data_IF_100912983490
#
_entry.id   IF_100912983490
#
_cell.length_a   1.000
_cell.length_b   1.000
_cell.length_c   1.000
_cell.angle_alpha   90.00
_cell.angle_beta   90.00
_cell.angle_gamma   90.00
#
_symmetry.space_group_name_H-M   'P 1'
#
loop_
_entity.id
_entity.type
_entity.pdbx_description
1 polymer ?
#
# COMPACT_ATOMS: atom_id res chain seq x y z
N UNK A 1 -17.43 -5.06 -35.90
CA UNK A 1 -16.99 -4.10 -34.89
C UNK A 1 -16.04 -5.05 -34.48
N UNK A 2 -14.38 -4.14 -34.89
CA UNK A 2 -13.73 -4.88 -34.72
C UNK A 2 -13.22 -4.61 -32.97
N UNK A 3 -12.62 -5.42 -32.47
CA UNK A 3 -11.55 -4.95 -31.04
C UNK A 3 -10.33 -4.61 -31.42
N UNK A 4 -9.90 -2.96 -31.29
CA UNK A 4 -9.19 -2.27 -31.20
C UNK A 4 -7.56 -3.05 -30.22
N UNK A 5 -6.57 -3.55 -30.81
CA UNK A 5 -5.38 -3.84 -30.09
C UNK A 5 -4.90 -2.77 -29.10
N UNK A 6 -4.24 -2.97 -27.65
CA UNK A 6 -3.47 -2.01 -27.55
C UNK A 6 -2.21 -3.00 -26.76
N UNK A 7 -1.17 -3.09 -27.55
CA UNK A 7 0.31 -4.04 -27.30
C UNK A 7 0.79 -3.44 -25.96
N UNK A 8 1.61 -3.97 -25.59
CA UNK A 8 2.86 -3.76 -24.90
C UNK A 8 3.65 -3.47 -23.76
N UNK A 9 3.59 -4.03 -22.81
CA UNK A 9 4.36 -3.84 -21.51
C UNK A 9 4.88 -4.88 -21.10
N UNK A 10 6.23 -4.94 -22.01
CA UNK A 10 6.93 -6.00 -20.95
C UNK A 10 7.21 -5.36 -19.49
N UNK A 11 6.93 -6.31 -18.55
CA UNK A 11 6.80 -6.14 -17.23
C UNK A 11 7.71 -6.62 -16.49
N UNK A 12 8.57 -5.86 -15.80
CA UNK A 12 10.29 -6.08 -15.69
C UNK A 12 9.64 -7.00 -14.24
N UNK A 13 10.38 -8.11 -14.80
CA UNK A 13 9.85 -9.45 -13.45
C UNK A 13 10.76 -8.53 -12.05
N UNK A 14 9.84 -7.96 -11.25
CA UNK A 14 10.92 -7.41 -9.95
C UNK A 14 10.29 -8.62 -9.43
N UNK A 15 11.66 -9.30 -8.65
CA UNK A 15 11.92 -10.46 -8.42
C UNK A 15 11.46 -10.86 -7.23
N UNK A 16 10.51 -11.72 -6.77
CA UNK A 16 9.48 -12.17 -5.56
C UNK A 16 10.47 -12.29 -4.52
N UNK A 17 11.49 -12.52 -4.65
CA UNK A 17 12.49 -12.93 -3.94
C UNK A 17 12.90 -12.20 -2.44
N UNK A 18 12.37 -10.84 -2.74
CA UNK A 18 13.03 -10.02 -1.61
C UNK A 18 11.53 -9.32 -0.85
N UNK A 19 10.42 -9.91 -1.41
CA UNK A 19 8.62 -9.40 -0.62
C UNK A 19 8.75 -10.97 0.18
N UNK A 20 8.51 -10.16 1.24
CA UNK A 20 7.74 -10.95 2.79
C UNK A 20 6.15 -11.57 2.23
N UNK A 21 6.76 -12.63 2.11
CA UNK A 21 5.44 -13.60 2.10
C UNK A 21 3.83 -13.61 2.54
N UNK A 22 4.06 -12.51 3.61
CA UNK A 22 3.01 -12.09 4.28
C UNK A 22 2.46 -10.98 3.12
N UNK A 23 3.04 -9.98 2.54
CA UNK A 23 2.62 -9.37 1.38
C UNK A 23 1.92 -9.71 0.30
N UNK A 24 2.95 -10.91 -0.07
CA UNK A 24 1.70 -11.49 -1.20
C UNK A 24 0.66 -12.10 -0.94
N UNK A 25 0.39 -12.69 0.15
CA UNK A 25 -0.58 -13.25 0.93
C UNK A 25 -1.31 -12.21 1.24
N UNK A 26 -1.52 -10.67 1.20
CA UNK A 26 -2.14 -10.14 1.18
C UNK A 26 -3.30 -9.79 0.23
N UNK A 27 -4.47 -10.02 0.94
CA UNK A 27 -5.73 -9.61 0.00
C UNK A 27 -7.09 -8.30 0.31
N UNK A 28 -7.74 -7.48 -0.56
CA UNK A 28 -8.30 -6.48 -0.13
C UNK A 28 -9.23 -6.86 1.03
N UNK A 29 -10.12 -8.07 0.79
CA UNK A 29 -11.25 -9.04 1.77
C UNK A 29 -10.54 -8.69 3.31
N UNK A 30 -9.12 -9.25 2.97
CA UNK A 30 -8.56 -8.70 4.68
C UNK A 30 -8.33 -7.26 4.99
N UNK A 31 -7.87 -6.74 4.10
CA UNK A 31 -7.68 -4.80 4.55
C UNK A 31 -9.08 -4.60 4.81
N UNK A 32 -9.94 -5.14 4.01
CA UNK A 32 -12.05 -4.66 4.75
C UNK A 32 -12.15 -5.27 6.45
N UNK A 33 -11.08 -6.42 6.49
CA UNK A 33 -11.16 -6.87 8.16
C UNK A 33 -10.66 -6.21 9.37
N UNK A 34 -9.65 -5.29 9.07
CA UNK A 34 -8.51 -4.53 9.66
C UNK A 34 -9.21 -3.49 10.62
N UNK A 35 -10.41 -2.96 9.50
CA UNK A 35 -10.68 -1.73 10.04
C UNK A 35 -12.59 -1.22 9.76
N UNK A 36 -12.95 -0.80 10.35
CA UNK A 36 -14.26 -0.03 9.92
C UNK A 36 -14.98 -0.16 8.74
N UNK A 37 -15.55 -0.30 7.91
CA UNK A 37 -16.02 -0.09 6.15
C UNK A 37 -15.67 1.59 6.21
N UNK A 38 -16.22 2.69 7.00
CA UNK A 38 -16.33 4.29 6.82
C UNK A 38 -14.91 4.55 7.02
N UNK A 39 -13.76 3.67 7.57
CA UNK A 39 -12.66 4.08 7.14
C UNK A 39 -12.20 3.93 6.31
N UNK A 40 -12.61 2.27 5.78
CA UNK A 40 -12.13 2.00 4.08
C UNK A 40 -12.16 2.66 3.33
N UNK A 41 -13.99 2.86 3.38
CA UNK A 41 -14.38 4.11 2.40
C UNK A 41 -13.70 5.02 1.89
N UNK A 42 -12.60 5.71 3.43
CA UNK A 42 -12.10 7.12 2.94
C UNK A 42 -10.72 6.52 2.62
N UNK A 43 -10.16 5.51 2.88
CA UNK A 43 -8.94 4.83 2.21
C UNK A 43 -9.15 4.71 1.11
N UNK A 44 -9.75 4.20 0.42
CA UNK A 44 -10.39 4.16 -1.12
C UNK A 44 -10.42 5.25 -1.75
N UNK A 45 -10.73 6.09 -0.88
CA UNK A 45 -11.03 8.09 -1.46
C UNK A 45 -9.66 8.24 -2.05
N UNK A 46 -8.75 8.35 -1.29
CA UNK A 46 -7.24 8.50 -0.89
C UNK A 46 -6.63 7.82 -1.78
N UNK A 47 -6.79 6.57 -1.89
CA UNK A 47 -5.96 5.81 -2.98
C UNK A 47 -6.76 6.52 -4.83
N UNK A 48 -7.73 6.67 -4.39
CA UNK A 48 -8.53 6.85 -5.80
C UNK A 48 -7.78 8.36 -6.52
N UNK A 49 -8.43 9.17 -5.44
CA UNK A 49 -7.46 10.84 -5.12
C UNK A 49 -6.15 10.53 -5.81
N UNK A 50 -5.32 9.88 -5.50
CA UNK A 50 -3.81 9.58 -6.34
C UNK A 50 -2.79 10.30 -5.05
N UNK A 51 -3.19 10.48 -4.00
CA UNK A 51 -3.21 10.97 -3.04
C UNK A 51 -1.61 9.99 -1.90
N UNK A 52 -1.30 9.39 -2.47
CA UNK A 52 -0.05 8.17 -1.59
C UNK A 52 1.03 8.33 -2.97
N UNK A 53 2.01 8.86 -2.69
CA UNK A 53 2.95 9.94 -2.99
C UNK A 53 4.30 8.82 -2.28
N UNK A 54 5.37 8.55 -3.19
CA UNK A 54 6.76 7.98 -2.85
C UNK A 54 6.49 6.18 -2.24
N UNK A 55 5.55 5.44 -2.46
CA UNK A 55 5.73 4.20 -2.23
C UNK A 55 6.89 3.47 -2.09
N UNK A 56 7.49 3.15 -1.07
CA UNK A 56 8.84 2.48 -1.16
C UNK A 56 8.15 0.94 -0.06
N UNK A 57 8.98 0.40 -0.93
CA UNK A 57 8.91 -1.37 0.10
C UNK A 57 10.35 -1.35 0.51
N UNK A 58 10.66 -2.14 1.73
CA UNK A 58 12.32 -2.00 2.93
C UNK A 58 11.45 -3.33 3.36
N UNK A 59 11.79 -4.67 2.62
CA UNK A 59 11.78 -5.89 3.17
C UNK A 59 10.58 -6.07 3.59
N UNK A 60 10.49 -5.64 4.98
CA UNK A 60 8.92 -6.06 5.81
C UNK A 60 7.86 -5.13 5.74
N UNK A 61 8.25 -3.70 5.49
CA UNK A 61 7.83 -2.18 5.61
C UNK A 61 7.60 -1.74 4.59
N UNK A 62 6.36 -1.21 4.18
CA UNK A 62 5.71 -0.55 2.90
C UNK A 62 6.04 0.68 3.67
N UNK A 63 6.28 1.70 3.17
CA UNK A 63 6.14 2.99 3.33
C UNK A 63 5.93 3.91 2.17
N UNK A 64 4.97 4.77 2.73
CA UNK A 64 4.17 5.83 1.61
C UNK A 64 4.25 7.42 2.45
N UNK A 65 4.16 8.43 2.03
CA UNK A 65 3.62 9.57 1.88
C UNK A 65 2.52 10.18 1.36
N UNK A 66 1.72 9.99 2.14
CA UNK A 66 -0.08 10.16 1.90
C UNK A 66 -0.29 11.50 2.17
N UNK A 67 -0.49 12.68 1.03
CA UNK A 67 -0.29 13.91 0.88
C UNK A 67 -2.04 14.38 1.28
N UNK A 68 -2.13 14.62 2.01
CA UNK A 68 -3.77 15.27 2.85
C UNK A 68 -4.01 16.63 2.73
N UNK A 69 -3.85 16.88 3.58
CA UNK A 69 -4.25 18.45 4.33
C UNK A 69 -2.47 19.16 4.26
N UNK A 70 -1.85 17.99 4.92
CA UNK A 70 0.08 17.92 5.02
C UNK A 70 0.25 16.63 4.19
N UNK A 71 1.39 16.80 4.43
CA UNK A 71 2.02 15.66 3.77
C UNK A 71 2.59 14.63 5.21
N UNK A 72 1.88 13.31 5.31
CA UNK A 72 1.62 12.20 5.89
C UNK A 72 2.71 10.89 5.90
N UNK A 73 4.04 10.92 6.52
CA UNK A 73 4.53 9.71 6.46
C UNK A 73 3.83 8.50 7.04
N UNK A 74 3.52 7.89 6.26
CA UNK A 74 2.80 6.50 6.55
C UNK A 74 3.54 5.42 6.44
N UNK A 75 3.92 4.28 7.21
CA UNK A 75 4.54 3.43 7.29
C UNK A 75 3.43 2.09 7.37
N UNK A 76 3.65 0.83 6.92
CA UNK A 76 2.73 -0.33 7.05
C UNK A 76 4.05 -1.34 7.50
N UNK A 77 4.07 -2.55 8.82
CA UNK A 77 4.94 -3.52 8.79
C UNK A 77 3.97 -4.65 8.81
N UNK A 78 4.48 -5.62 8.07
CA UNK A 78 3.89 -6.91 8.54
C UNK A 78 5.33 -7.93 8.91
N UNK A 79 4.69 -9.10 9.96
CA UNK A 79 5.67 -9.66 10.30
C UNK A 79 5.31 -11.28 10.08
N UNK A 80 6.15 -12.23 10.38
CA UNK A 80 6.49 -14.10 9.37
C UNK A 80 4.81 -14.12 9.82
N UNK A 81 4.45 -13.90 11.14
CA UNK A 81 2.90 -14.55 11.60
C UNK A 81 1.81 -13.76 10.79
N UNK A 82 2.11 -12.96 9.64
CA UNK A 82 1.29 -12.02 8.86
C UNK A 82 0.29 -11.11 9.68
N UNK A 83 0.62 -10.18 11.00
CA UNK A 83 -0.23 -9.67 11.94
C UNK A 83 0.45 -8.17 11.09
N UNK A 84 -0.18 -7.39 10.44
CA UNK A 84 -0.20 -5.91 10.36
C UNK A 84 0.06 -4.97 11.10
N UNK A 85 1.04 -4.01 11.63
CA UNK A 85 1.11 -3.03 12.65
C UNK A 85 0.96 -1.53 11.38
N UNK A 86 0.63 -0.48 11.48
CA UNK A 86 0.31 0.60 11.06
C UNK A 86 0.91 1.42 11.90
N UNK A 87 1.96 2.48 11.39
CA UNK A 87 2.06 3.96 11.81
C UNK A 87 2.17 4.99 10.40
N UNK A 88 1.64 6.15 11.91
CA UNK A 88 1.04 7.37 10.85
C UNK A 88 0.98 8.25 11.97
N UNK A 89 2.08 9.63 11.05
CA UNK A 89 2.03 10.43 11.95
C UNK A 89 0.48 11.72 11.87
N UNK A 90 -0.22 10.80 11.38
CA UNK A 90 -1.69 12.03 11.22
C UNK A 90 -2.67 11.62 12.61
N UNK A 91 -2.84 13.22 13.33
CA UNK A 91 -3.18 13.08 14.33
C UNK A 91 -4.74 12.37 14.62
N UNK A 92 -5.23 11.69 13.38
CA UNK A 92 -6.51 11.08 13.69
C UNK A 92 -6.67 9.59 13.52
N UNK A 93 -5.58 9.43 14.18
CA UNK A 93 -5.81 7.63 14.42
C UNK A 93 -6.54 7.16 15.70
N UNK A 94 -7.54 6.58 14.97
CA UNK A 94 -8.40 6.40 16.52
C UNK A 94 -9.01 4.65 16.22
N UNK A 95 -8.26 3.80 14.90
CA UNK A 95 -8.53 2.48 14.91
C UNK A 95 -6.67 2.50 14.60
N UNK A 96 -7.02 0.80 14.68
CA UNK A 96 -5.50 0.24 14.43
C UNK A 96 -4.99 0.98 12.85
N UNK A 97 -5.48 1.04 11.98
CA UNK A 97 -4.90 2.00 10.98
C UNK A 97 -5.87 2.84 10.67
N UNK A 98 -5.57 4.06 10.21
CA UNK A 98 -5.83 4.80 9.31
C UNK A 98 -6.07 5.56 8.01
N UNK A 99 -6.99 6.25 7.69
CA UNK A 99 -7.32 5.57 6.58
C UNK A 99 -6.04 5.93 5.22
N UNK A 100 -5.03 6.44 5.99
CA UNK A 100 -4.19 6.61 5.20
C UNK A 100 -3.45 5.41 5.00
N UNK A 101 -2.88 4.67 6.12
CA UNK A 101 -2.50 2.91 5.67
C UNK A 101 -3.20 2.45 5.11
N UNK A 102 -4.84 2.46 4.84
CA UNK A 102 -5.49 2.15 4.42
C UNK A 102 -5.30 2.43 2.83
N UNK A 103 -4.99 3.66 2.33
CA UNK A 103 -4.98 3.97 1.11
C UNK A 103 -3.23 3.45 0.55
N UNK A 104 -2.49 3.45 1.21
CA UNK A 104 -0.92 2.80 1.02
C UNK A 104 -1.26 1.28 0.80
N UNK A 105 -2.59 0.17 2.07
CA UNK A 105 -2.55 -1.49 1.35
C UNK A 105 -3.00 -1.62 0.31
N UNK A 106 -4.12 -0.84 -0.46
CA UNK A 106 -4.88 -1.06 -1.35
C UNK A 106 -4.06 -0.46 -2.28
N UNK A 107 -2.93 0.65 -2.09
CA UNK A 107 -2.27 0.66 -3.57
C UNK A 107 -1.37 -0.72 -3.75
N UNK A 108 -0.53 -1.43 -2.46
CA UNK A 108 -0.05 -2.45 -2.52
C UNK A 108 -0.55 -3.46 -3.27
N UNK A 109 -1.93 -3.70 -2.77
CA UNK A 109 -2.55 -5.01 -3.62
C UNK A 109 -3.17 -4.60 -5.07
N UNK A 110 -3.24 -3.53 -5.36
CA UNK A 110 -3.48 -3.15 -6.46
C UNK A 110 -2.51 -2.83 -7.52
N UNK A 111 -1.63 -2.44 -7.04
CA UNK A 111 -0.40 -2.28 -7.84
C UNK A 111 0.73 -1.87 -7.08
N UNK A 112 1.00 -2.87 -7.11
CA UNK A 112 2.61 -3.43 -6.21
C UNK A 112 3.36 -2.91 -7.00
N UNK A 113 3.30 -2.69 -8.37
CA UNK A 113 4.91 -2.11 -9.25
C UNK A 113 4.71 -0.71 -9.20
N UNK A 114 4.08 -0.33 -8.31
CA UNK A 114 4.25 1.41 -7.75
C UNK A 114 5.37 1.43 -6.91
N UNK A 115 5.49 0.20 -5.67
CA UNK A 115 6.26 0.40 -4.85
C UNK A 115 7.97 0.52 -5.79
N UNK A 116 8.54 1.71 -5.16
CA UNK A 116 10.07 1.30 -5.51
C UNK A 116 10.86 1.11 -4.33
N UNK A 117 11.78 -0.40 -4.12
CA UNK A 117 13.00 -0.74 -3.28
C UNK A 117 13.47 0.31 -2.56
N UNK A 118 13.04 0.21 -1.56
CA UNK A 118 14.00 1.12 -0.59
C UNK A 118 15.71 0.40 -0.41
N UNK A 119 16.75 0.44 -1.47
CA UNK A 119 17.82 -0.07 -1.50
C UNK A 119 18.38 0.12 -0.15
N UNK A 120 18.61 -0.43 0.88
CA UNK A 120 19.78 -0.14 1.85
C UNK A 120 20.76 0.43 1.40
N UNK A 121 21.20 1.87 0.95
CA UNK A 121 22.43 2.01 1.06
C UNK A 121 23.64 2.35 2.26
N UNK A 122 24.50 1.33 2.12
CA UNK A 122 25.60 0.90 2.65
C UNK A 122 25.82 1.43 4.08
#
# INVERSE_FOLDING_TARGET
MIFSDRGGGKFVKKTEREIAPAWLALEEERIKTLVSPKVYQRGEEYYEGGHVTQPTLEGQVLRATVTGAEAYDTQVMTNPSGQLSSFCTCPFVREPFCKHAIAVLLQWVRRPESFTQGGQGE
#
